data_IF_512289779414
#
_entry.id   IF_512289779414
#
_cell.length_a   1.000
_cell.length_b   1.000
_cell.length_c   1.000
_cell.angle_alpha   90.00
_cell.angle_beta   90.00
_cell.angle_gamma   90.00
#
_symmetry.space_group_name_H-M   'P 1'
#
loop_
_entity.id
_entity.type
_entity.pdbx_description
1 polymer ?
#
# COMPACT_ATOMS: atom_id res chain seq x y z
N UNK A 1 -0.11 10.82 3.62
CA UNK A 1 1.20 11.50 3.24
C UNK A 1 2.28 10.53 3.59
N UNK A 2 3.44 10.62 2.36
CA UNK A 2 4.60 10.06 1.74
C UNK A 2 5.20 10.60 2.43
N UNK A 3 6.38 9.81 2.79
CA UNK A 3 7.87 9.81 4.27
C UNK A 3 8.63 11.25 3.13
N UNK A 4 8.59 12.40 4.01
CA UNK A 4 9.26 13.62 3.13
C UNK A 4 10.40 13.11 2.45
N UNK A 5 11.25 12.59 2.97
CA UNK A 5 13.31 12.08 2.10
C UNK A 5 12.65 11.30 0.78
N UNK A 6 11.37 11.50 0.21
CA UNK A 6 11.52 11.44 -1.26
C UNK A 6 10.83 12.56 -2.10
N UNK A 7 10.99 11.66 -3.37
CA UNK A 7 11.05 12.59 -4.75
C UNK A 7 10.18 12.04 -6.08
N UNK A 8 9.57 12.55 -6.72
CA UNK A 8 9.23 12.64 -7.88
C UNK A 8 10.43 12.25 -9.05
N UNK A 9 10.03 11.48 -9.39
CA UNK A 9 10.58 11.30 -10.72
C UNK A 9 10.33 10.30 -11.68
N UNK A 10 10.46 10.92 -13.14
CA UNK A 10 9.82 10.31 -14.42
C UNK A 10 10.58 9.04 -14.85
N UNK A 11 10.24 8.16 -15.23
CA UNK A 11 11.04 6.67 -15.09
C UNK A 11 11.18 6.29 -16.77
N UNK A 12 9.74 6.65 -17.47
CA UNK A 12 9.59 6.60 -18.93
C UNK A 12 7.82 6.67 -19.26
N UNK A 13 7.65 6.62 -20.73
CA UNK A 13 6.38 6.74 -21.06
C UNK A 13 5.43 5.82 -20.51
N UNK A 14 5.73 4.60 -20.36
CA UNK A 14 5.04 3.39 -20.26
C UNK A 14 3.84 3.51 -18.65
N UNK A 15 5.29 3.41 -17.77
CA UNK A 15 5.04 3.79 -16.08
C UNK A 15 4.64 5.32 -15.63
N UNK A 16 5.50 6.01 -16.77
CA UNK A 16 5.23 7.56 -16.02
C UNK A 16 6.39 7.66 -14.83
N UNK A 17 5.83 8.45 -13.51
CA UNK A 17 6.63 8.85 -12.55
C UNK A 17 6.72 8.09 -11.91
N UNK A 18 7.57 7.91 -10.80
CA UNK A 18 7.79 7.00 -9.51
C UNK A 18 7.98 8.14 -7.97
N UNK A 19 7.68 7.10 -7.36
CA UNK A 19 8.73 7.90 -5.68
C UNK A 19 10.59 7.44 -5.51
N UNK A 20 10.79 7.87 -5.26
CA UNK A 20 12.38 7.76 -5.09
C UNK A 20 12.80 8.25 -4.09
N UNK A 21 13.74 7.50 -2.93
CA UNK A 21 14.21 7.99 -1.72
C UNK A 21 15.74 8.56 -1.76
N UNK A 22 15.17 10.08 -1.10
CA UNK A 22 16.09 11.32 -1.56
C UNK A 22 17.50 10.93 -0.31
N UNK A 23 16.72 10.31 0.30
CA UNK A 23 17.81 9.88 1.93
C UNK A 23 18.05 8.19 2.00
N UNK A 24 18.33 8.03 2.96
CA UNK A 24 18.52 6.51 3.58
C UNK A 24 17.35 6.14 4.35
N UNK A 25 16.47 5.03 4.28
CA UNK A 25 15.36 4.70 5.27
C UNK A 25 15.29 3.81 5.95
N UNK A 26 15.74 3.81 6.98
CA UNK A 26 16.19 1.98 7.96
C UNK A 26 14.56 1.58 7.49
N UNK A 27 14.36 0.25 7.54
CA UNK A 27 13.58 -1.15 7.98
C UNK A 27 12.83 -0.36 9.17
N UNK A 28 11.51 -0.61 9.22
CA UNK A 28 10.52 -0.05 9.90
C UNK A 28 10.68 1.28 10.25
N UNK A 29 10.77 1.97 9.39
CA UNK A 29 10.13 3.85 9.29
C UNK A 29 8.94 3.68 8.64
N UNK A 30 7.71 4.33 8.88
CA UNK A 30 6.67 4.58 8.64
C UNK A 30 7.05 5.35 6.73
N UNK A 31 6.25 4.87 5.64
CA UNK A 31 7.07 5.72 4.53
C UNK A 31 5.68 6.28 4.50
N UNK A 32 4.60 5.68 4.57
CA UNK A 32 3.33 6.04 4.09
C UNK A 32 2.64 6.20 5.40
N UNK A 33 1.58 7.31 5.35
CA UNK A 33 0.64 7.75 6.96
C UNK A 33 -0.51 7.86 5.85
N UNK A 34 -1.46 7.56 6.00
CA UNK A 34 -2.98 8.10 5.65
C UNK A 34 -2.99 9.27 6.54
N UNK A 35 -3.78 10.66 6.28
CA UNK A 35 -3.53 11.40 6.79
C UNK A 35 -5.02 12.31 6.30
N UNK A 36 -5.66 13.87 7.04
CA UNK A 36 -6.98 14.04 7.02
C UNK A 36 -6.91 15.33 5.33
N UNK A 37 -5.77 15.39 4.72
CA UNK A 37 -6.10 15.48 3.13
C UNK A 37 -6.21 14.71 2.01
N UNK A 38 -5.84 13.11 2.64
CA UNK A 38 -6.60 11.90 1.84
C UNK A 38 -8.28 11.81 1.49
N UNK A 39 -8.64 11.59 0.62
CA UNK A 39 -10.36 11.77 0.69
C UNK A 39 -10.32 10.26 0.31
N UNK A 40 -11.43 9.97 1.34
CA UNK A 40 -12.49 9.28 1.32
C UNK A 40 -13.62 9.15 0.67
N UNK A 41 -13.71 8.46 -0.63
CA UNK A 41 -14.78 8.54 -1.52
C UNK A 41 -15.11 7.42 -1.58
N UNK A 42 -16.82 7.11 -1.38
CA UNK A 42 -17.70 6.62 -1.86
C UNK A 42 -17.92 5.62 -2.92
N UNK A 43 -17.83 3.79 -3.00
CA UNK A 43 -17.94 3.69 -4.42
C UNK A 43 -19.10 4.14 -5.07
N UNK A 44 -20.50 4.34 -4.61
CA UNK A 44 -21.67 4.93 -5.13
C UNK A 44 -21.19 6.48 -5.70
N UNK A 45 -20.38 7.13 -5.18
CA UNK A 45 -20.30 8.62 -5.53
C UNK A 45 -19.18 8.57 -6.46
N UNK A 46 -17.85 7.65 -6.64
CA UNK A 46 -17.39 7.06 -7.83
C UNK A 46 -17.77 7.07 -9.43
N UNK A 47 -19.19 6.11 -8.90
CA UNK A 47 -19.80 5.60 -10.37
C UNK A 47 -21.13 6.46 -10.83
N UNK A 48 -20.69 7.31 -10.00
CA UNK A 48 -21.91 8.60 -10.59
C UNK A 48 -20.93 9.39 -11.66
N UNK A 49 -19.68 9.81 -11.37
CA UNK A 49 -18.66 10.49 -11.78
C UNK A 49 -18.79 9.75 -13.55
N UNK A 50 -18.24 11.26 -14.27
CA UNK A 50 -18.16 10.85 -15.80
C UNK A 50 -16.84 10.37 -15.90
N UNK A 51 -16.63 9.34 -16.90
CA UNK A 51 -15.78 8.67 -17.55
C UNK A 51 -14.34 9.16 -17.21
N UNK A 52 -14.25 10.24 -17.65
CA UNK A 52 -12.55 11.44 -17.30
C UNK A 52 -12.02 11.19 -15.68
N UNK A 53 -13.26 11.66 -14.83
CA UNK A 53 -13.03 11.75 -13.31
C UNK A 53 -13.47 10.14 -13.21
N UNK A 54 -13.88 9.43 -13.32
CA UNK A 54 -13.95 8.21 -12.61
C UNK A 54 -12.68 7.83 -13.20
N UNK A 55 -11.96 7.70 -14.25
CA UNK A 55 -10.69 7.07 -14.89
C UNK A 55 -9.51 7.62 -13.83
N UNK A 56 -9.26 9.14 -13.74
CA UNK A 56 -8.64 9.41 -12.57
C UNK A 56 -8.46 9.11 -10.83
N UNK A 57 -9.43 9.61 -10.62
CA UNK A 57 -9.78 8.52 -9.43
C UNK A 57 -9.68 7.09 -9.66
N UNK A 58 -10.02 6.14 -9.93
CA UNK A 58 -9.46 4.57 -10.52
C UNK A 58 -7.63 4.47 -10.58
N UNK A 59 -7.38 5.71 -11.15
CA UNK A 59 -5.77 5.89 -11.62
C UNK A 59 -5.22 5.60 -10.18
N UNK A 60 -5.58 6.52 -9.05
CA UNK A 60 -5.08 7.41 -8.08
C UNK A 60 -5.37 6.93 -6.78
N UNK A 61 -5.91 6.27 -6.77
CA UNK A 61 -6.56 5.64 -5.57
C UNK A 61 -6.31 4.02 -5.42
N UNK A 62 -6.64 3.53 -3.82
CA UNK A 62 -6.54 2.45 -3.62
C UNK A 62 -8.09 1.87 -2.68
N UNK A 63 -8.19 0.76 -2.67
CA UNK A 63 -9.65 0.48 -2.06
C UNK A 63 -9.47 0.25 -0.36
N UNK A 64 -10.32 0.43 0.06
CA UNK A 64 -9.81 0.15 1.70
C UNK A 64 -10.71 -1.43 1.97
N UNK A 65 -10.64 -1.59 3.15
CA UNK A 65 -11.20 -2.96 3.35
C UNK A 65 -12.92 -2.99 3.40
N UNK A 66 -13.07 -0.91 3.38
CA UNK A 66 -14.51 -0.99 3.38
C UNK A 66 -15.12 -0.93 1.93
N UNK A 67 -13.92 -1.30 0.77
CA UNK A 67 -14.59 -0.30 -0.64
C UNK A 67 -14.12 0.77 -1.01
N UNK A 68 -13.99 2.01 0.12
CA UNK A 68 -14.08 2.62 -0.15
C UNK A 68 -12.55 3.20 -1.01
N UNK A 69 -12.40 3.91 -1.80
CA UNK A 69 -11.18 4.86 -2.64
C UNK A 69 -10.58 6.34 -1.77
N UNK A 70 -9.17 5.62 -1.14
CA UNK A 70 -8.89 6.33 -0.73
C UNK A 70 -7.85 7.18 -2.10
N UNK A 71 -8.47 8.17 -2.24
CA UNK A 71 -7.54 9.24 -3.09
C UNK A 71 -6.15 9.89 -2.62
N UNK A 72 -5.10 9.83 -3.02
CA UNK A 72 -3.78 10.07 -2.35
C UNK A 72 -3.78 11.67 -2.85
N UNK A 73 -3.34 12.10 -2.03
CA UNK A 73 -3.04 14.09 -2.36
C UNK A 73 -1.91 14.29 -2.62
N UNK A 74 -0.62 13.28 -1.76
CA UNK A 74 0.70 13.92 -2.30
C UNK A 74 1.12 12.60 -3.38
N UNK A 75 2.68 12.83 -3.09
CA UNK A 75 3.31 11.98 -4.38
C UNK A 75 2.89 10.40 -4.03
N UNK A 76 2.29 9.71 -3.12
CA UNK A 76 1.81 8.45 -2.75
C UNK A 76 0.74 7.92 -4.14
N UNK A 77 -0.03 8.93 -4.38
CA UNK A 77 -0.83 8.25 -6.19
C UNK A 77 0.49 8.40 -7.12
N UNK A 78 1.71 8.42 -7.01
CA UNK A 78 2.60 7.72 -7.94
C UNK A 78 3.65 6.48 -7.50
N UNK A 79 3.03 6.22 -6.12
CA UNK A 79 3.96 4.84 -5.66
C UNK A 79 3.47 3.32 -7.01
N UNK A 80 4.71 2.99 -7.79
CA UNK A 80 4.40 2.36 -8.68
C UNK A 80 4.50 0.72 -7.95
N UNK A 81 3.78 -0.59 -8.59
CA UNK A 81 4.21 -1.72 -8.36
C UNK A 81 5.27 -2.67 -8.61
N UNK A 82 5.53 -2.85 -7.47
CA UNK A 82 6.55 -4.43 -7.62
C UNK A 82 6.49 -5.69 -6.66
N UNK A 83 6.69 -7.14 -7.41
CA UNK A 83 6.67 -8.02 -6.71
C UNK A 83 7.48 -8.38 -5.44
N UNK A 84 8.72 -7.34 -5.72
CA UNK A 84 9.99 -6.96 -4.58
C UNK A 84 9.29 -5.74 -3.58
N UNK A 85 8.38 -5.52 -3.39
CA UNK A 85 8.07 -4.52 -2.80
C UNK A 85 8.93 -4.05 -1.57
N UNK A 86 9.22 -3.07 -1.77
CA UNK A 86 9.98 -2.63 -0.62
C UNK A 86 9.40 -1.58 1.16
N UNK A 87 7.96 -1.11 0.37
CA UNK A 87 6.65 -1.16 1.60
C UNK A 87 5.85 -2.10 1.78
N UNK A 88 5.57 -2.40 2.56
CA UNK A 88 4.53 -3.10 3.57
C UNK A 88 3.43 -2.45 4.36
N UNK A 89 1.93 -2.95 4.30
CA UNK A 89 0.98 -2.36 4.62
C UNK A 89 0.79 -3.29 6.13
N UNK A 90 0.29 -2.17 7.10
CA UNK A 90 -0.49 -2.50 8.04
C UNK A 90 -1.94 -2.14 7.79
N UNK A 91 -2.43 -2.95 9.64
CA UNK A 91 -3.90 -2.47 9.58
C UNK A 91 -4.05 -1.12 10.55
N UNK A 92 -2.73 -0.01 10.45
CA UNK A 92 -3.19 0.73 11.26
C UNK A 92 -3.03 2.31 10.28
N UNK A 93 -3.93 2.16 9.23
CA UNK A 93 -4.14 3.42 8.36
C UNK A 93 -2.47 3.69 8.12
N UNK A 94 -1.42 3.11 8.14
CA UNK A 94 0.14 3.19 7.64
C UNK A 94 0.71 1.80 6.99
N UNK A 95 1.51 2.39 6.18
CA UNK A 95 2.86 1.54 5.53
C UNK A 95 4.57 1.56 6.19
N UNK A 96 4.83 0.55 6.25
CA UNK A 96 6.50 0.58 6.84
C UNK A 96 7.44 0.42 5.77
N UNK A 97 8.83 0.64 5.90
CA UNK A 97 9.70 0.28 5.00
C UNK A 97 9.89 -1.52 5.67
N UNK A 98 9.56 -1.90 4.31
CA UNK A 98 9.40 -3.78 4.48
C UNK A 98 11.21 -4.08 4.51
N UNK A 99 12.25 -3.10 4.15
CA UNK A 99 13.93 -3.30 4.02
C UNK A 99 14.28 -2.09 4.04
N UNK A 100 15.85 -2.02 4.54
CA UNK A 100 16.43 -0.53 4.39
C UNK A 100 16.21 -0.47 2.71
N UNK A 101 15.85 0.90 2.75
CA UNK A 101 15.94 1.92 1.60
C UNK A 101 17.04 3.12 1.35
N UNK A 102 17.65 2.70 0.03
CA UNK A 102 18.66 3.25 -0.17
C UNK A 102 18.38 4.41 -0.77
N UNK A 103 19.04 5.95 -0.97
CA UNK A 103 19.19 6.93 -1.73
C UNK A 103 18.81 6.64 -3.28
N UNK A 104 18.18 6.90 -4.39
CA UNK A 104 17.47 6.45 -5.58
C UNK A 104 16.84 5.20 -5.84
N UNK A 105 16.75 4.55 -4.94
CA UNK A 105 15.42 3.46 -5.08
C UNK A 105 14.55 4.50 -4.61
N UNK A 106 13.80 2.92 -5.72
CA UNK A 106 11.96 3.86 -5.65
C UNK A 106 11.05 2.83 -4.83
N UNK A 107 10.27 3.48 -4.26
CA UNK A 107 9.39 3.47 -2.83
C UNK A 107 8.16 2.07 -3.91
N UNK A 108 8.05 1.22 -3.71
CA UNK A 108 6.68 0.31 -4.36
C UNK A 108 5.95 -0.56 -3.44
N UNK A 109 4.92 -1.06 -3.74
CA UNK A 109 3.91 -1.46 -2.82
C UNK A 109 3.70 -2.73 -4.15
N UNK A 110 3.63 -3.99 -3.34
CA UNK A 110 2.44 -5.27 -4.07
C UNK A 110 1.61 -5.01 -4.31
N UNK A 111 0.69 -4.29 -5.33
CA UNK A 111 -0.50 -4.28 -5.87
C UNK A 111 -1.73 -4.78 -5.20
N UNK A 112 -1.10 -6.09 -5.10
CA UNK A 112 -1.96 -7.35 -4.43
C UNK A 112 -2.78 -7.05 -2.99
N UNK A 113 -2.63 -6.34 -2.32
CA UNK A 113 -2.98 -5.63 -1.33
C UNK A 113 -3.54 -4.25 -0.99
N UNK A 114 -3.78 -4.22 -1.89
CA UNK A 114 -4.57 -2.69 -2.75
C UNK A 114 -6.39 -2.72 -3.21
N UNK A 115 -6.65 -3.80 -3.08
CA UNK A 115 -8.27 -4.32 -3.57
C UNK A 115 -8.45 -4.24 -4.83
N UNK A 116 -7.70 -4.85 -5.86
CA UNK A 116 -8.16 -4.28 -7.31
C UNK A 116 -9.29 -4.47 -7.89
N UNK A 117 -10.13 -3.83 -8.60
CA UNK A 117 -11.43 -4.61 -9.29
C UNK A 117 -11.21 -5.64 -10.62
N UNK A 118 -9.92 -5.27 -11.44
CA UNK A 118 -9.51 -6.08 -11.83
C UNK A 118 -8.35 -6.58 -12.23
N UNK A 119 -7.95 -7.94 -12.60
CA UNK A 119 -6.41 -8.12 -12.58
C UNK A 119 -5.59 -7.43 -13.38
N UNK A 120 -4.09 -7.18 -13.28
CA UNK A 120 -3.52 -5.87 -13.24
C UNK A 120 -1.87 -6.80 -13.81
N UNK A 121 -1.47 -6.26 -15.63
CA UNK A 121 -0.57 -6.96 -16.16
C UNK A 121 0.69 -6.24 -15.58
N UNK A 122 1.57 -7.16 -15.47
CA UNK A 122 2.64 -6.32 -14.79
C UNK A 122 4.02 -6.69 -15.58
N UNK A 123 4.96 -5.60 -15.78
CA UNK A 123 6.40 -5.69 -16.19
C UNK A 123 6.96 -7.11 -15.85
N UNK A 124 7.49 -7.77 -16.22
CA UNK A 124 8.82 -8.96 -15.65
C UNK A 124 9.64 -8.77 -14.48
N UNK A 125 9.38 -9.46 -13.59
CA UNK A 125 10.68 -8.93 -12.63
C UNK A 125 11.39 -10.36 -12.64
N UNK A 126 12.71 -10.71 -11.96
CA UNK A 126 13.63 -11.26 -11.97
C UNK A 126 12.65 -12.08 -10.91
N UNK A 127 13.75 -13.26 -10.25
CA UNK A 127 13.26 -14.07 -8.71
C UNK A 127 11.47 -14.29 -8.79
N UNK A 128 10.63 -14.19 -9.48
CA UNK A 128 9.17 -14.31 -9.35
C UNK A 128 8.36 -14.95 -10.78
N UNK A 129 7.81 -15.51 -10.39
CA UNK A 129 6.63 -15.77 -11.69
C UNK A 129 5.47 -15.51 -11.67
N UNK A 130 5.58 -14.42 -10.79
CA UNK A 130 4.25 -13.68 -10.92
C UNK A 130 4.12 -12.24 -12.41
N UNK A 131 2.95 -12.67 -12.98
CA UNK A 131 3.29 -11.65 -13.93
C UNK A 131 2.02 -10.95 -13.84
N UNK A 132 1.19 -11.30 -12.89
CA UNK A 132 -0.10 -10.73 -13.04
C UNK A 132 -0.62 -10.46 -11.31
N UNK A 133 -0.74 -8.88 -10.66
CA UNK A 133 -2.05 -8.98 -9.80
C UNK A 133 -3.18 -8.96 -10.33
N UNK A 134 -3.74 -10.42 -9.02
CA UNK A 134 -4.99 -10.93 -8.80
C UNK A 134 -6.13 -10.07 -7.78
N UNK A 135 -7.51 -9.89 -7.96
CA UNK A 135 -8.34 -8.73 -6.98
C UNK A 135 -8.30 -9.89 -5.53
N UNK A 136 -7.79 -11.30 -5.71
CA UNK A 136 -7.73 -12.25 -4.18
C UNK A 136 -6.90 -12.44 -3.83
N UNK A 137 -5.35 -11.38 -4.63
CA UNK A 137 -4.06 -11.93 -4.11
C UNK A 137 -3.98 -11.99 -2.87
N UNK A 138 -4.47 -10.92 -2.04
CA UNK A 138 -4.68 -10.91 -0.53
C UNK A 138 -5.00 -12.10 0.30
N UNK A 139 -5.68 -12.71 -0.33
CA UNK A 139 -6.45 -14.72 0.69
C UNK A 139 -5.46 -15.18 0.15
N UNK A 140 -4.13 -14.85 -0.28
CA UNK A 140 -3.01 -15.79 -0.95
C UNK A 140 -1.84 -15.45 -0.41
N UNK A 141 -1.60 -14.28 -0.33
CA UNK A 141 0.01 -13.91 -0.06
C UNK A 141 -0.25 -12.95 1.06
N UNK A 142 -1.31 -13.24 2.04
CA UNK A 142 -1.03 -12.22 3.10
C UNK A 142 -0.27 -13.20 4.51
N UNK A 143 -0.22 -14.22 4.67
CA UNK A 143 1.17 -15.02 5.44
C UNK A 143 2.75 -14.23 5.24
N UNK A 144 2.77 -13.69 4.02
CA UNK A 144 4.47 -13.33 3.60
C UNK A 144 4.33 -11.95 4.46
N UNK A 145 3.39 -11.01 3.72
CA UNK A 145 3.34 -9.70 4.20
C UNK A 145 3.23 -9.72 5.73
N UNK A 146 2.34 -9.89 6.08
CA UNK A 146 2.48 -10.39 8.02
C UNK A 146 4.03 -10.58 8.22
N UNK A 147 4.34 -11.62 7.70
CA UNK A 147 5.83 -11.83 8.20
C UNK A 147 6.34 -10.83 8.04
N UNK A 148 6.60 -9.94 6.87
CA UNK A 148 7.24 -9.02 6.22
C UNK A 148 7.14 -7.60 7.21
N UNK A 149 5.90 -7.08 7.55
CA UNK A 149 5.42 -6.48 8.59
C UNK A 149 5.60 -6.24 9.78
N UNK A 150 5.73 -7.87 10.40
CA UNK A 150 6.24 -8.11 11.70
C UNK A 150 7.70 -7.64 12.05
N UNK A 151 8.35 -8.32 11.09
CA UNK A 151 9.93 -7.97 11.03
C UNK A 151 10.08 -6.53 11.22
N UNK A 152 9.49 -5.78 10.09
CA UNK A 152 9.43 -4.62 9.97
C UNK A 152 9.12 -3.72 11.45
N UNK A 153 8.31 -4.38 12.21
CA UNK A 153 8.00 -3.64 13.65
C UNK A 153 9.24 -4.23 14.43
N UNK A 154 9.82 -4.99 14.01
CA UNK A 154 11.32 -5.05 15.48
C UNK A 154 11.94 -4.14 14.96
N UNK A 155 11.82 -3.19 14.21
CA UNK A 155 12.71 -2.14 14.38
C UNK A 155 12.22 -0.24 14.35
N UNK A 156 10.61 -0.70 14.33
CA UNK A 156 9.89 0.48 14.45
C UNK A 156 10.16 1.63 15.93
N UNK A 157 10.71 1.29 16.98
CA UNK A 157 11.26 1.86 18.33
C UNK A 157 13.02 2.37 18.26
N UNK A 158 13.57 1.61 17.06
CA UNK A 158 15.08 1.76 17.12
C UNK A 158 15.13 2.99 15.88
N UNK A 159 14.50 2.89 14.91
CA UNK A 159 14.67 4.46 13.52
C UNK A 159 13.73 5.53 14.01
N UNK A 160 13.94 6.65 13.52
CA UNK A 160 13.39 7.91 13.56
C UNK A 160 12.10 7.63 12.62
N UNK A 161 10.72 8.30 13.25
CA UNK A 161 9.34 8.17 12.78
C UNK A 161 8.86 9.51 12.32
N UNK A 162 9.68 10.29 11.19
CA UNK A 162 8.78 11.43 10.64
C UNK A 162 7.15 11.49 10.84
N UNK A 163 6.82 10.51 10.04
CA UNK A 163 5.30 10.08 10.36
C UNK A 163 4.54 10.15 11.37
N UNK A 164 4.94 9.45 12.34
CA UNK A 164 4.21 9.26 13.12
C UNK A 164 3.01 9.85 14.02
N UNK A 165 3.40 11.63 13.84
CA UNK A 165 2.81 12.44 14.74
C UNK A 165 0.90 12.38 13.53
N UNK A 166 1.02 11.96 12.25
CA UNK A 166 0.19 11.44 11.41
C UNK A 166 -0.85 10.15 11.81
N UNK A 167 -0.11 9.49 12.87
CA UNK A 167 -1.01 8.08 12.91
C UNK A 167 -2.28 8.28 14.09
N UNK A 168 -3.48 8.04 13.82
CA UNK A 168 -4.54 8.35 14.79
C UNK A 168 -4.56 7.61 15.85
N UNK A 169 -4.82 8.41 17.29
CA UNK A 169 -4.99 7.78 18.14
C UNK A 169 -5.34 6.33 18.56
N UNK A 170 -6.14 5.71 17.90
CA UNK A 170 -7.06 4.30 17.73
C UNK A 170 -5.94 3.88 18.18
N UNK A 171 -5.05 4.08 17.23
CA UNK A 171 -4.09 2.85 16.51
C UNK A 171 -2.74 2.87 17.61
N UNK A 172 -2.25 4.02 18.51
CA UNK A 172 -1.09 4.11 19.45
C UNK A 172 -0.73 3.59 19.87
N UNK A 173 -2.14 2.52 20.96
CA UNK A 173 -1.62 1.85 22.22
C UNK A 173 -1.78 0.36 21.17
N UNK A 174 -2.13 0.03 20.31
CA UNK A 174 -1.84 -1.43 19.69
C UNK A 174 -0.47 -1.44 19.00
N UNK A 175 0.05 -0.19 18.34
CA UNK A 175 0.96 -0.38 18.06
C UNK A 175 2.46 -0.47 19.07
N UNK A 176 2.32 0.65 20.61
CA UNK A 176 3.07 0.69 21.35
C UNK A 176 2.82 -1.02 22.00
N UNK A 177 2.01 -2.03 21.72
CA UNK A 177 1.62 -2.88 22.56
C UNK A 177 2.66 -3.84 21.67
N UNK A 178 2.45 -4.36 20.15
CA UNK A 178 3.36 -4.76 19.18
C UNK A 178 5.02 -4.28 19.35
N UNK A 179 5.22 -3.33 19.71
CA UNK A 179 6.51 -2.91 19.31
C UNK A 179 7.43 -2.78 21.35
N UNK A 180 6.51 -3.18 22.11
CA UNK A 180 6.38 -4.00 23.61
C UNK A 180 6.72 -5.63 22.94
N UNK A 181 6.88 -5.98 21.81
CA UNK A 181 6.45 -7.42 22.24
C UNK A 181 4.98 -8.27 22.99
N UNK A 182 4.23 -7.29 23.52
CA UNK A 182 3.34 -7.82 24.42
C UNK A 182 1.71 -8.13 23.27
N UNK A 183 1.64 -7.79 22.16
CA UNK A 183 1.08 -7.89 21.35
C UNK A 183 1.31 -8.47 19.61
N UNK A 184 0.63 -9.04 19.01
CA UNK A 184 1.58 -9.16 17.72
C UNK A 184 0.68 -8.97 16.45
N UNK A 185 0.81 -8.07 15.33
CA UNK A 185 0.49 -7.28 14.62
C UNK A 185 -0.59 -7.66 14.06
N UNK A 186 -1.74 -7.29 13.71
CA UNK A 186 -2.79 -7.70 13.13
C UNK A 186 -2.65 -8.46 11.37
N UNK A 187 -3.38 -9.09 11.13
CA UNK A 187 -3.06 -9.69 10.10
C UNK A 187 -4.10 -8.51 9.10
N UNK A 188 -2.41 -8.91 8.05
CA UNK A 188 -3.49 -7.44 6.78
C UNK A 188 -4.49 -8.07 5.88
N UNK A 189 -5.08 -9.60 5.95
CA UNK A 189 -5.78 -10.02 5.54
C UNK A 189 -6.85 -9.17 5.57
N UNK A 190 -7.20 -8.58 6.90
CA UNK A 190 -8.63 -7.91 7.54
C UNK A 190 -8.04 -6.55 6.43
N UNK A 191 -7.76 -6.04 5.12
CA UNK A 191 -7.41 -5.36 4.31
C UNK A 191 -8.22 -5.69 3.51
N UNK A 192 -8.65 -6.78 3.12
CA UNK A 192 -9.59 -7.96 1.71
C UNK A 192 -10.56 -7.06 1.73
N UNK A 193 -11.14 -6.46 0.74
CA UNK A 193 -12.59 -6.39 0.72
C UNK A 193 -12.97 -6.87 -0.38
N UNK A 194 -14.26 -7.49 -0.11
CA UNK A 194 -14.80 -8.99 -1.45
C UNK A 194 -15.40 -7.86 -2.60
N UNK A 195 -14.60 -8.00 -3.59
CA UNK A 195 -14.67 -7.88 -4.37
C UNK A 195 -15.89 -7.97 -5.31
N UNK A 196 -16.65 -7.25 -6.12
CA UNK A 196 -17.70 -7.57 -7.08
C UNK A 196 -17.03 -8.59 -8.69
N UNK A 197 -15.59 -8.44 -8.63
CA UNK A 197 -15.54 -9.66 -9.84
C UNK A 197 -15.98 -10.87 -9.18
N UNK A 198 -15.70 -11.64 -8.42
CA UNK A 198 -16.01 -12.31 -7.56
C UNK A 198 -17.55 -12.76 -7.95
N UNK A 199 -18.27 -12.25 -8.01
CA UNK A 199 -19.60 -12.17 -8.13
C UNK A 199 -20.01 -12.69 -9.62
N UNK A 200 -19.43 -11.96 -10.42
CA UNK A 200 -19.37 -11.95 -12.30
C UNK A 200 -18.63 -13.96 -12.24
N UNK A 201 -17.82 -14.30 -11.70
CA UNK A 201 -17.16 -15.05 -11.90
C UNK A 201 -18.37 -17.12 -11.52
N UNK A 202 -19.65 -16.75 -11.34
CA UNK A 202 -20.22 -17.87 -11.40
C UNK A 202 -19.78 -18.84 -12.47
N UNK A 203 -18.80 -19.69 -12.73
CA UNK A 203 -18.40 -21.10 -13.34
C UNK A 203 -19.43 -21.57 -14.09
N UNK A 204 -19.97 -21.38 -15.00
CA UNK A 204 -20.21 -21.81 -16.61
C UNK A 204 -19.59 -23.16 -16.19
N UNK A 205 -20.33 -24.37 -15.47
CA UNK A 205 -20.00 -25.65 -14.84
C UNK A 205 -20.72 -26.27 -16.13
#
# INVERSE_FOLDING_TARGET
MMHPDTELRYINDEIGYGVFATRFIPKGTIVWAQDDLDQVLDPAFVERLDSLRKQDVQKYSFKNQFGKYILCWDKARYVNHSFHANCVPTMYDMELAARDIFPGEELTDDYGTLNLDEPFECLPESDTDRSRVMPDDLLRYYPQWDRIAAEAFQRFNHVEQPLLHLIPSKHLETIRGITEQRLAIDSVIHLYCRSQWQTGQQWET
#
